data_IF_675816510660
#
_entry.id   IF_675816510660
#
_cell.length_a   1.000
_cell.length_b   1.000
_cell.length_c   1.000
_cell.angle_alpha   90.00
_cell.angle_beta   90.00
_cell.angle_gamma   90.00
#
_symmetry.space_group_name_H-M   'P 1'
#
loop_
_entity.id
_entity.type
_entity.pdbx_description
1 polymer ?
#
# COMPACT_ATOMS: atom_id res chain seq x y z
N UNK A 1 -5.21 -9.51 -0.36
CA UNK A 1 -5.72 -8.89 1.13
C UNK A 1 -6.46 -7.57 0.14
N UNK A 2 -7.33 -7.11 1.20
CA UNK A 2 -8.35 -5.97 1.03
C UNK A 2 -7.96 -4.90 2.31
N UNK A 3 -8.11 -3.62 1.90
CA UNK A 3 -8.00 -2.74 2.53
C UNK A 3 -8.77 -2.01 2.63
N UNK A 4 -9.99 -1.14 3.10
CA UNK A 4 -11.19 0.15 3.24
C UNK A 4 -10.83 1.18 3.64
N UNK A 5 -10.49 2.35 2.88
CA UNK A 5 -10.20 3.40 3.11
C UNK A 5 -10.46 4.57 2.63
N UNK A 6 -10.72 5.99 2.50
CA UNK A 6 -10.76 7.29 2.21
C UNK A 6 -9.87 7.27 1.38
N UNK A 7 -9.33 7.19 -0.35
CA UNK A 7 -8.11 7.63 -0.98
C UNK A 7 -8.45 8.63 -1.33
N UNK A 8 -9.53 9.41 -1.50
CA UNK A 8 -10.08 10.61 -2.47
C UNK A 8 -9.96 11.66 -1.95
N UNK A 9 -10.42 11.97 -0.56
CA UNK A 9 -11.02 12.77 0.91
C UNK A 9 -12.06 12.67 0.60
N UNK A 10 -12.98 11.78 -0.15
CA UNK A 10 -14.84 12.52 -0.16
C UNK A 10 -15.22 11.79 0.78
N UNK A 11 -14.73 11.13 2.27
CA UNK A 11 -15.13 10.95 3.15
C UNK A 11 -16.10 9.94 2.91
N UNK A 12 -16.08 9.01 1.77
CA UNK A 12 -16.55 7.81 1.57
C UNK A 12 -15.34 6.65 1.85
N UNK A 13 -15.24 5.52 2.38
CA UNK A 13 -14.63 4.34 2.31
C UNK A 13 -15.03 3.93 1.08
N UNK A 14 -13.48 3.87 -0.10
CA UNK A 14 -12.70 2.91 -0.69
C UNK A 14 -12.34 1.54 -0.42
N UNK A 15 -12.40 0.90 -1.55
CA UNK A 15 -11.61 0.05 -1.53
C UNK A 15 -10.38 -0.29 -2.55
N UNK A 16 -8.95 -0.74 -1.85
CA UNK A 16 -7.71 -1.84 -2.18
C UNK A 16 -7.84 -2.85 -2.30
N UNK A 17 -7.71 -3.52 -3.40
CA UNK A 17 -6.67 -4.98 -3.32
C UNK A 17 -5.79 -5.17 -4.01
N UNK A 18 -5.08 -5.96 -3.46
CA UNK A 18 -4.02 -6.87 -4.02
C UNK A 18 -4.37 -7.50 -4.91
N UNK A 19 -4.10 -7.62 -6.04
CA UNK A 19 -4.72 -8.73 -7.15
C UNK A 19 -2.91 -9.93 -7.84
N UNK A 20 -3.05 -10.71 -6.72
CA UNK A 20 -2.56 -12.13 -6.66
C UNK A 20 -1.70 -12.74 -7.81
N UNK A 21 -2.72 -13.30 -8.53
CA UNK A 21 -2.63 -13.67 -10.07
C UNK A 21 -2.37 -12.08 -11.27
N UNK A 22 -2.13 -10.79 -10.82
CA UNK A 22 -2.40 -10.17 -12.23
C UNK A 22 -1.25 -9.57 -11.67
N UNK A 23 -0.24 -9.30 -10.72
CA UNK A 23 0.34 -8.66 -10.75
C UNK A 23 0.25 -7.01 -10.58
N UNK A 24 -0.87 -6.54 -10.07
CA UNK A 24 -1.23 -5.31 -9.99
C UNK A 24 -1.87 -5.39 -8.41
N UNK A 25 -2.57 -3.76 -7.71
CA UNK A 25 -2.94 -3.22 -7.10
C UNK A 25 -4.58 -2.43 -8.06
N UNK A 26 -5.25 -2.89 -6.96
CA UNK A 26 -6.62 -2.61 -7.63
C UNK A 26 -6.84 -1.39 -6.45
N UNK A 27 -7.47 -0.54 -6.92
CA UNK A 27 -8.73 1.04 -6.52
C UNK A 27 -10.05 0.61 -6.79
N UNK A 28 -10.92 0.62 -6.35
CA UNK A 28 -11.96 1.16 -6.55
C UNK A 28 -12.57 2.29 -5.76
N UNK A 29 -13.47 3.12 -6.26
CA UNK A 29 -13.85 4.58 -5.45
C UNK A 29 -14.95 4.35 -5.10
N UNK A 30 -15.70 4.84 -4.06
CA UNK A 30 -16.70 4.49 -3.87
C UNK A 30 -18.01 5.70 -4.07
N UNK A 31 -19.25 5.62 -4.93
CA UNK A 31 -19.71 6.40 -5.44
C UNK A 31 -20.91 6.90 -4.99
N UNK A 32 -20.48 6.33 -3.67
CA UNK A 32 -22.06 6.51 -2.28
C UNK A 32 -23.11 6.27 -2.55
N UNK A 33 -23.88 5.72 -3.53
CA UNK A 33 -25.02 4.86 -3.55
C UNK A 33 -25.10 3.40 -3.75
N UNK A 34 -23.67 3.18 -2.42
CA UNK A 34 -23.52 1.16 -2.28
C UNK A 34 -23.07 0.84 -3.77
N UNK A 35 -22.21 1.67 -4.71
CA UNK A 35 -21.28 0.29 -6.02
C UNK A 35 -19.86 1.65 -6.00
N UNK A 36 -19.41 0.82 -6.96
CA UNK A 36 -18.04 1.29 -7.04
C UNK A 36 -18.12 1.61 -8.46
N UNK A 37 -17.34 2.95 -8.41
CA UNK A 37 -16.40 2.99 -10.03
C UNK A 37 -15.52 1.83 -10.57
N UNK A 38 -15.47 2.19 -12.08
CA UNK A 38 -14.53 1.12 -12.46
C UNK A 38 -12.93 1.13 -11.74
N UNK A 39 -12.80 -0.04 -11.44
CA UNK A 39 -11.48 -0.64 -11.05
C UNK A 39 -10.29 -0.17 -11.73
N UNK A 40 -9.75 1.34 -11.01
CA UNK A 40 -8.39 1.67 -11.64
C UNK A 40 -7.42 0.78 -10.88
N UNK A 41 -5.81 0.31 -12.26
CA UNK A 41 -5.33 -0.69 -11.62
C UNK A 41 -3.65 -0.03 -11.60
N UNK A 42 -3.13 -0.54 -10.82
CA UNK A 42 -1.72 -0.06 -10.81
C UNK A 42 -0.83 -1.27 -10.63
N UNK A 43 0.56 -1.22 -11.52
CA UNK A 43 1.43 -2.75 -11.60
C UNK A 43 1.99 -2.49 -10.00
N UNK A 44 2.34 -3.63 -9.97
CA UNK A 44 2.98 -4.22 -8.43
C UNK A 44 3.94 -4.80 -8.84
N UNK A 45 4.83 -5.58 -8.00
CA UNK A 45 5.61 -6.99 -7.95
C UNK A 45 4.60 -8.22 -8.72
N UNK A 46 5.41 -9.32 -8.56
CA UNK A 46 4.72 -10.72 -8.52
C UNK A 46 4.12 -10.91 -7.27
N UNK A 47 3.08 -11.43 -7.62
CA UNK A 47 2.07 -11.99 -6.21
C UNK A 47 2.11 -10.66 -4.86
N UNK A 48 1.49 -9.57 -5.45
CA UNK A 48 1.00 -8.84 -4.75
C UNK A 48 0.01 -9.38 -3.32
N UNK A 49 0.08 -9.31 -1.94
CA UNK A 49 -0.31 -10.93 -1.14
C UNK A 49 -1.02 -9.73 0.43
N UNK A 50 -0.28 -8.24 0.48
CA UNK A 50 -0.73 -7.73 1.45
C UNK A 50 -0.89 -6.20 0.83
N UNK A 51 -1.90 -5.23 1.27
CA UNK A 51 -1.41 -4.11 1.22
C UNK A 51 -2.07 -3.19 2.70
N UNK A 52 -1.83 -2.50 2.71
CA UNK A 52 -1.92 -0.85 3.86
C UNK A 52 -1.98 0.54 3.18
N UNK A 53 -2.52 1.08 3.66
CA UNK A 53 -2.62 2.57 3.28
C UNK A 53 -2.15 3.58 4.39
N UNK A 54 -1.50 4.38 4.34
CA UNK A 54 -1.06 5.41 5.36
C UNK A 54 -0.32 6.83 4.39
N UNK A 55 -0.19 8.04 5.10
CA UNK A 55 0.67 8.87 4.33
C UNK A 55 1.97 8.82 4.77
N UNK A 56 2.90 8.05 3.52
CA UNK A 56 4.58 7.68 4.03
C UNK A 56 5.18 9.32 3.44
N UNK A 57 4.25 10.20 2.83
CA UNK A 57 5.12 11.11 2.50
C UNK A 57 5.67 13.03 3.53
N UNK A 58 4.09 12.97 3.93
CA UNK A 58 3.42 13.46 4.78
C UNK A 58 2.96 14.75 3.62
N UNK A 59 2.80 14.47 3.21
CA UNK A 59 1.29 15.51 2.24
C UNK A 59 -0.26 15.26 2.62
N UNK A 60 -0.43 14.73 3.67
CA UNK A 60 -2.20 14.43 4.14
C UNK A 60 -2.89 13.78 3.24
N UNK A 61 -1.99 12.82 2.48
CA UNK A 61 -2.48 11.87 1.49
C UNK A 61 -2.28 10.97 1.58
N UNK A 62 -3.33 9.40 1.72
CA UNK A 62 -2.87 7.99 2.20
C UNK A 62 -2.27 7.91 0.51
N UNK A 63 -1.14 7.13 1.08
CA UNK A 63 -0.55 6.22 0.23
C UNK A 63 -0.64 4.94 -0.17
N UNK A 64 -0.65 4.24 -1.07
CA UNK A 64 -0.74 2.74 -1.00
C UNK A 64 0.51 2.25 -1.09
N UNK A 65 0.62 1.18 0.58
CA UNK A 65 1.76 0.23 0.41
C UNK A 65 1.26 -1.48 -0.14
N UNK A 66 2.41 -1.71 -1.01
CA UNK A 66 2.24 -3.10 -1.83
C UNK A 66 3.25 -4.21 -1.29
N UNK A 67 2.93 -5.42 -1.01
CA UNK A 67 3.73 -6.17 -0.33
C UNK A 67 3.13 -7.32 -1.46
N UNK A 68 5.15 -7.68 -2.30
CA UNK A 68 5.00 -8.35 -3.60
C UNK A 68 5.68 -9.88 -2.87
N UNK A 69 5.16 -10.70 -2.73
CA UNK A 69 5.63 -11.81 -2.27
C UNK A 69 6.67 -12.67 -2.42
N UNK A 70 6.87 -12.64 -4.57
CA UNK A 70 7.95 -13.42 -4.94
C UNK A 70 9.02 -12.33 -5.36
N UNK A 71 8.28 -10.93 -5.29
CA UNK A 71 9.33 -10.13 -5.84
C UNK A 71 10.22 -9.77 -4.66
N UNK A 72 10.21 -10.24 -3.87
CA UNK A 72 10.80 -9.76 -2.17
C UNK A 72 11.03 -8.76 -2.35
N UNK A 73 10.02 -7.55 -2.13
CA UNK A 73 10.03 -6.40 -1.96
C UNK A 73 8.45 -5.85 -1.73
N UNK A 74 8.48 -4.54 -1.34
CA UNK A 74 7.49 -3.38 -1.16
C UNK A 74 7.64 -2.23 -2.21
N UNK A 75 6.22 -2.20 -2.57
CA UNK A 75 5.95 -1.12 -3.52
C UNK A 75 5.20 0.23 -2.75
N UNK A 76 5.55 1.37 -2.56
CA UNK A 76 4.78 2.48 -2.89
C UNK A 76 4.13 3.29 -3.34
N UNK A 77 2.65 3.37 -3.70
CA UNK A 77 2.41 4.35 -4.79
C UNK A 77 1.63 5.67 -3.79
N UNK A 78 2.19 6.55 -4.51
CA UNK A 78 1.99 8.19 -4.25
C UNK A 78 0.81 8.27 -4.59
N UNK A 79 -0.07 9.02 -3.44
CA UNK A 79 -1.45 9.77 -3.54
C UNK A 79 -1.40 10.84 -4.21
N UNK A 80 -1.67 11.40 -5.26
CA UNK A 80 -2.20 12.30 -5.94
C UNK A 80 -3.01 13.32 -5.38
N UNK A 81 -4.33 12.93 -4.73
CA UNK A 81 -5.29 13.63 -4.28
C UNK A 81 -6.39 13.78 -4.43
N UNK A 82 -7.03 12.85 -5.67
CA UNK A 82 -7.62 12.35 -6.58
C UNK A 82 -8.52 11.13 -6.20
N UNK A 83 -7.49 10.08 -5.35
CA UNK A 83 -8.10 8.76 -5.39
C UNK A 83 -6.65 7.66 -6.67
N UNK A 84 -6.10 8.77 -7.45
CA UNK A 84 -5.23 8.27 -8.74
C UNK A 84 -3.66 8.39 -7.82
N UNK A 85 -2.70 7.38 -8.40
CA UNK A 85 -1.41 7.06 -7.47
C UNK A 85 -0.61 7.43 -8.77
N UNK A 86 0.83 8.11 -8.40
CA UNK A 86 2.05 8.46 -9.07
C UNK A 86 3.06 7.38 -9.31
N UNK A 87 3.85 7.68 -9.71
CA UNK A 87 5.28 6.48 -9.75
C UNK A 87 4.95 5.96 -8.44
N UNK A 88 5.40 4.54 -8.26
CA UNK A 88 5.61 3.62 -7.37
C UNK A 88 7.15 3.56 -6.92
N UNK A 89 7.67 3.94 -5.47
CA UNK A 89 8.70 3.42 -4.89
C UNK A 89 9.13 2.26 -4.77
N UNK A 90 10.30 1.47 -5.18
CA UNK A 90 10.61 0.16 -4.61
C UNK A 90 11.04 0.23 -3.56
N UNK A 91 11.17 -1.14 -2.36
CA UNK A 91 11.90 -0.82 -1.26
C UNK A 91 12.03 -2.79 -1.41
N UNK A 92 13.70 -2.74 -1.29
CA UNK A 92 14.02 -4.28 -1.63
C UNK A 92 13.50 -4.93 0.05
N UNK A 93 13.17 -5.64 0.42
CA UNK A 93 12.99 -6.96 1.83
C UNK A 93 13.53 -7.87 2.02
N UNK A 94 13.32 -8.41 3.18
CA UNK A 94 13.51 -10.18 2.70
C UNK A 94 12.77 -10.98 2.25
N UNK A 95 12.76 -12.56 1.85
CA UNK A 95 12.00 -13.27 1.64
C UNK A 95 11.11 -13.24 1.96
N UNK A 96 9.98 -13.82 1.43
CA UNK A 96 8.65 -14.33 1.14
C UNK A 96 8.22 -12.79 2.17
N UNK A 97 8.33 -12.06 1.70
CA UNK A 97 7.30 -10.74 2.96
C UNK A 97 5.74 -10.97 2.40
N UNK A 98 4.90 -10.88 3.26
CA UNK A 98 3.41 -11.82 3.40
C UNK A 98 2.58 -10.94 3.88
N UNK A 99 3.07 -9.73 5.08
CA UNK A 99 2.18 -8.95 5.66
C UNK A 99 2.74 -7.50 5.94
N UNK A 100 2.14 -6.39 5.92
CA UNK A 100 2.73 -5.03 6.17
C UNK A 100 1.59 -4.16 7.00
N UNK A 101 2.33 -3.53 7.58
CA UNK A 101 1.86 -2.20 8.43
C UNK A 101 2.41 -0.95 8.63
N UNK A 102 1.89 -0.11 9.25
CA UNK A 102 2.54 1.57 8.89
C UNK A 102 1.96 2.19 10.58
N UNK A 103 3.52 2.35 11.46
CA UNK A 103 3.24 2.86 12.48
C UNK A 103 4.83 3.76 12.66
N UNK A 104 4.83 4.78 13.41
CA UNK A 104 6.16 5.76 14.32
C UNK A 104 6.75 4.81 15.14
N UNK A 105 7.76 3.77 14.81
CA UNK A 105 8.06 2.79 15.99
C UNK A 105 9.79 3.33 16.33
N UNK A 106 9.99 4.70 15.66
CA UNK A 106 11.28 5.17 16.14
C UNK A 106 10.96 6.73 16.94
N UNK A 107 9.38 7.12 17.06
CA UNK A 107 9.21 7.79 17.76
C UNK A 107 9.41 9.34 16.92
N UNK A 108 9.61 9.94 15.78
CA UNK A 108 10.04 10.75 14.74
C UNK A 108 8.83 11.20 14.45
N UNK A 109 7.49 10.87 14.88
CA UNK A 109 6.36 11.25 14.31
C UNK A 109 5.89 10.87 12.61
N UNK A 110 6.64 10.18 11.83
CA UNK A 110 5.96 9.82 10.88
C UNK A 110 6.26 8.61 10.85
N UNK A 111 5.49 7.60 9.84
CA UNK A 111 4.68 6.46 9.66
C UNK A 111 5.87 5.56 9.33
N UNK A 112 6.71 4.71 9.71
CA UNK A 112 7.38 3.83 9.17
C UNK A 112 6.92 2.43 8.69
N UNK A 113 7.43 1.58 7.73
CA UNK A 113 6.98 0.82 6.87
C UNK A 113 7.73 -0.49 7.52
N UNK A 114 6.75 -1.37 8.45
CA UNK A 114 7.05 -2.58 8.82
C UNK A 114 6.27 -3.90 8.18
N UNK A 115 7.46 -4.80 7.67
CA UNK A 115 7.27 -5.76 6.87
C UNK A 115 7.31 -7.07 7.38
N UNK A 116 5.92 -8.18 7.53
CA UNK A 116 6.55 -9.31 8.26
C UNK A 116 7.22 -10.47 6.71
N UNK A 117 8.72 -10.75 7.11
CA UNK A 117 9.03 -11.97 5.92
C UNK A 117 8.91 -12.86 6.46
N UNK A 118 7.96 -13.92 5.81
CA UNK A 118 7.93 -15.17 6.89
C UNK A 118 9.20 -15.93 5.78
N UNK A 119 9.49 -15.84 4.66
CA UNK A 119 10.69 -16.78 3.98
C UNK A 119 11.74 -16.71 4.72
N UNK A 120 11.77 -15.57 5.56
CA UNK A 120 13.75 -15.53 5.87
C UNK A 120 13.52 -14.98 7.42
N UNK A 121 12.20 -15.51 8.02
CA UNK A 121 12.25 -15.51 9.59
C UNK A 121 12.59 -14.06 10.11
N UNK A 122 12.31 -13.06 9.81
CA UNK A 122 12.79 -11.58 9.88
C UNK A 122 11.52 -10.54 9.97
N UNK A 123 11.63 -9.57 10.69
CA UNK A 123 11.09 -8.26 10.20
C UNK A 123 11.94 -7.14 9.53
N UNK A 124 11.52 -6.20 8.30
CA UNK A 124 12.42 -5.34 8.16
C UNK A 124 11.12 -4.08 8.23
N UNK A 125 12.11 -3.45 9.05
CA UNK A 125 11.71 -1.62 8.99
C UNK A 125 12.41 -0.65 8.17
N UNK A 126 11.52 -0.31 7.11
CA UNK A 126 12.15 1.64 6.62
C UNK A 126 11.27 2.75 7.50
N UNK A 127 12.43 3.21 7.30
CA UNK A 127 12.32 4.46 8.54
C UNK A 127 11.79 5.54 7.80
N UNK A 128 10.43 6.27 7.97
CA UNK A 128 9.68 7.51 7.24
C UNK A 128 10.78 8.47 7.00
N UNK A 129 11.37 9.39 6.16
CA UNK A 129 12.14 10.32 6.27
C UNK A 129 11.03 11.66 5.62
N UNK A 130 11.49 12.80 5.75
CA UNK A 130 10.79 14.21 5.43
C UNK A 130 11.52 14.73 3.81
#
# INVERSE_FOLDING_TARGET
SVSAVDVNGDGKLDIIVANYGSNNVGVLLNIGNGTFATQATYPAGTSPVAVAATDVNGDNKLDIIVVNRFSNNVNVLLNIGNGTFAAQATYSTGSGPFFVTAADVNGDGKPDIIVANYGSNNIAVFLGYC
#
